data_IF_327305642258
#
_entry.id   IF_327305642258
#
_cell.length_a   1.000
_cell.length_b   1.000
_cell.length_c   1.000
_cell.angle_alpha   90.00
_cell.angle_beta   90.00
_cell.angle_gamma   90.00
#
_symmetry.space_group_name_H-M   'P 1'
#
loop_
_entity.id
_entity.type
_entity.pdbx_description
1 polymer ?
#
# COMPACT_ATOMS: atom_id res chain seq x y z
N UNK A 1 -14.38 6.17 -0.20
CA UNK A 1 -12.52 6.66 -1.23
C UNK A 1 -12.03 7.38 -0.19
N UNK A 2 -10.85 6.53 0.32
CA UNK A 2 -10.03 6.88 1.57
C UNK A 2 -8.73 7.80 1.03
N UNK A 3 -8.07 8.35 1.69
CA UNK A 3 -6.73 9.37 1.66
C UNK A 3 -5.79 8.93 2.87
N UNK A 4 -4.48 9.31 1.97
CA UNK A 4 -3.48 8.96 2.46
C UNK A 4 -2.47 10.37 2.54
N UNK A 5 -2.10 10.84 3.16
CA UNK A 5 -1.21 11.89 2.97
C UNK A 5 0.61 11.93 2.74
N UNK A 6 0.76 11.91 1.89
CA UNK A 6 2.41 11.53 2.02
C UNK A 6 3.08 12.00 2.09
N UNK A 7 3.90 12.24 3.69
CA UNK A 7 5.38 12.76 3.96
C UNK A 7 6.22 12.35 3.52
N UNK A 8 6.72 13.51 2.40
CA UNK A 8 8.02 13.18 1.25
C UNK A 8 8.24 13.22 0.24
N UNK A 9 8.69 12.76 -0.67
CA UNK A 9 9.08 12.59 -1.81
C UNK A 9 7.93 10.76 -2.26
N UNK A 10 7.93 9.60 -1.61
CA UNK A 10 7.52 8.37 -1.40
C UNK A 10 7.42 7.63 -0.31
N UNK A 11 6.50 6.26 -0.30
CA UNK A 11 6.53 5.66 0.55
C UNK A 11 6.05 4.22 0.00
N UNK A 12 6.95 3.11 0.51
CA UNK A 12 6.93 1.79 0.40
C UNK A 12 5.06 1.17 0.19
N UNK A 13 5.34 0.04 -0.15
CA UNK A 13 3.72 -0.66 0.44
C UNK A 13 3.89 -1.37 1.72
N UNK A 14 4.96 -1.82 2.26
CA UNK A 14 5.30 -2.37 3.32
C UNK A 14 4.97 -0.94 4.69
N UNK A 15 5.87 -0.35 4.50
CA UNK A 15 5.07 1.34 5.25
C UNK A 15 3.67 2.08 4.93
N UNK A 16 3.04 1.60 4.01
CA UNK A 16 1.60 2.20 3.91
C UNK A 16 1.06 1.06 4.73
N UNK A 17 0.67 -0.19 4.37
CA UNK A 17 -0.01 -1.11 5.50
C UNK A 17 0.23 -0.88 6.52
N UNK A 18 1.81 -0.44 7.07
CA UNK A 18 1.94 -0.75 8.18
C UNK A 18 1.19 0.67 8.68
N UNK A 19 1.22 1.80 8.14
CA UNK A 19 0.43 3.35 8.49
C UNK A 19 -1.14 2.64 8.62
N UNK A 20 -1.77 2.41 7.52
CA UNK A 20 -2.83 1.66 7.81
C UNK A 20 -2.82 0.80 8.64
N UNK A 21 -2.36 0.14 9.45
CA UNK A 21 -2.66 -0.70 10.58
C UNK A 21 -3.01 -1.98 9.83
N UNK A 22 -2.73 -2.49 8.92
CA UNK A 22 -3.00 -3.63 8.31
C UNK A 22 -1.54 -4.73 8.79
N UNK A 23 -0.96 -4.27 9.22
CA UNK A 23 0.28 -5.35 9.75
C UNK A 23 1.01 -4.58 10.66
N UNK A 24 1.25 -5.31 11.82
CA UNK A 24 2.21 -4.64 12.90
C UNK A 24 4.17 -4.76 12.12
N UNK A 25 4.50 -5.65 11.75
CA UNK A 25 5.91 -5.71 11.04
C UNK A 25 5.69 -5.76 9.71
N UNK A 26 7.50 -5.48 9.17
CA UNK A 26 7.16 -4.98 7.65
C UNK A 26 7.85 -6.65 7.29
N UNK A 27 8.09 -7.67 8.57
CA UNK A 27 7.72 -9.04 7.92
C UNK A 27 6.58 -9.92 7.62
N UNK A 28 5.49 -9.43 8.17
CA UNK A 28 4.36 -9.98 7.36
C UNK A 28 3.51 -9.36 6.41
N UNK A 29 4.18 -8.42 5.84
CA UNK A 29 4.22 -7.72 4.14
C UNK A 29 4.14 -8.90 3.27
N UNK A 30 4.74 -9.42 3.31
CA UNK A 30 5.26 -10.83 2.39
C UNK A 30 4.10 -11.71 1.99
N UNK A 31 3.10 -11.87 3.75
CA UNK A 31 2.19 -12.96 3.70
C UNK A 31 0.82 -11.91 3.70
N UNK A 32 1.00 -11.15 4.09
CA UNK A 32 -0.55 -10.03 3.30
C UNK A 32 -0.60 -9.58 2.06
N UNK A 33 0.47 -9.55 1.46
CA UNK A 33 0.08 -9.54 -0.10
C UNK A 33 -0.05 -10.61 -0.70
N UNK A 34 0.36 -12.13 -0.23
CA UNK A 34 -0.35 -13.09 -0.65
C UNK A 34 -1.36 -13.26 -0.57
N UNK A 35 -2.22 -12.98 0.81
CA UNK A 35 -3.30 -13.74 1.05
C UNK A 35 -4.42 -12.50 1.07
N UNK A 36 -3.90 -11.11 0.24
CA UNK A 36 -4.99 -10.23 0.23
C UNK A 36 -4.59 -9.24 -1.21
N UNK A 37 -5.68 -8.94 -2.00
CA UNK A 37 -5.36 -8.82 -3.42
C UNK A 37 -5.19 -7.23 -3.03
N UNK A 38 -3.87 -6.76 -3.40
CA UNK A 38 -3.20 -5.56 -3.37
C UNK A 38 -3.17 -4.62 -4.80
N UNK A 39 -3.61 -3.92 -5.13
CA UNK A 39 -3.23 -3.44 -6.36
C UNK A 39 -2.51 -1.84 -6.09
N UNK A 40 -1.68 -1.37 -7.06
CA UNK A 40 -0.76 -0.29 -7.29
C UNK A 40 -1.17 0.16 -8.84
N UNK A 41 -2.22 1.24 -8.59
CA UNK A 41 -2.81 1.82 -10.40
C UNK A 41 -3.69 0.38 -10.84
N UNK A 42 -4.37 -0.40 -10.28
CA UNK A 42 -5.26 -1.54 -11.02
C UNK A 42 -4.00 -2.31 -11.37
N UNK A 43 -2.74 -2.27 -10.71
CA UNK A 43 -1.87 -3.50 -11.47
C UNK A 43 -1.14 -4.11 -9.72
N UNK A 44 -0.97 -5.75 -10.10
CA UNK A 44 -1.14 -6.38 -8.60
C UNK A 44 0.37 -6.45 -8.19
N UNK A 45 0.73 -5.93 -7.05
CA UNK A 45 1.92 -5.81 -6.39
C UNK A 45 1.81 -6.73 -5.44
N UNK A 46 3.21 -7.52 -5.66
CA UNK A 46 3.79 -8.28 -4.73
C UNK A 46 5.21 -8.10 -3.80
N UNK A 47 5.38 -7.02 -4.28
CA UNK A 47 6.98 -6.12 -3.88
C UNK A 47 6.48 -5.41 -2.78
N UNK A 48 7.13 -5.59 -1.64
CA UNK A 48 6.95 -5.17 -0.36
C UNK A 48 7.80 -3.69 -0.23
N UNK A 49 8.54 -3.62 -1.25
CA UNK A 49 9.75 -2.37 -1.08
C UNK A 49 9.00 -1.24 -2.18
N UNK A 50 8.40 -2.04 -3.17
CA UNK A 50 7.57 -0.93 -4.07
C UNK A 50 7.18 0.38 -3.89
N UNK A 51 7.80 1.36 -4.59
CA UNK A 51 7.63 2.73 -3.87
C UNK A 51 6.08 3.23 -4.40
N UNK A 52 5.70 3.99 -3.86
CA UNK A 52 4.26 4.99 -4.37
C UNK A 52 4.42 6.14 -3.54
N UNK A 53 3.88 7.24 -4.78
CA UNK A 53 4.06 8.65 -4.95
C UNK A 53 2.86 9.03 -4.79
N UNK A 54 2.96 10.40 -4.55
CA UNK A 54 1.23 11.78 -4.89
C UNK A 54 1.12 11.30 -6.26
N UNK A 55 -0.43 11.16 -5.76
CA UNK A 55 -1.13 10.93 -7.10
C UNK A 55 -1.82 9.42 -7.78
N UNK A 56 -0.46 8.45 -6.91
CA UNK A 56 -1.04 6.85 -6.95
C UNK A 56 -2.70 6.44 -5.96
N UNK A 57 -2.95 5.47 -7.16
CA UNK A 57 -4.29 4.81 -6.28
C UNK A 57 -3.60 3.39 -5.68
N UNK A 58 -4.02 3.13 -4.40
CA UNK A 58 -3.59 1.77 -3.80
C UNK A 58 -4.84 1.31 -3.50
N UNK A 59 -5.19 -0.49 -3.77
CA UNK A 59 -6.57 -0.58 -3.63
C UNK A 59 -6.22 -1.91 -2.80
N UNK A 60 -6.87 -1.90 -1.69
CA UNK A 60 -6.68 -3.67 -0.92
C UNK A 60 -7.67 -3.80 -0.58
N UNK A 61 -8.13 -5.38 -1.23
CA UNK A 61 -9.10 -5.80 -1.01
C UNK A 61 -10.81 -5.21 -1.45
N UNK A 62 -10.68 -4.44 -2.58
CA UNK A 62 -11.69 -3.24 -3.16
C UNK A 62 -11.72 -2.09 -2.29
N UNK A 63 -10.69 -1.81 -1.54
CA UNK A 63 -11.09 -0.75 -0.91
C UNK A 63 -10.10 0.49 -1.42
N UNK A 64 -10.38 1.44 -2.17
CA UNK A 64 -9.43 2.40 -2.83
C UNK A 64 -8.70 3.57 -1.68
N UNK A 65 -7.51 3.55 -2.15
CA UNK A 65 -6.88 4.68 -1.17
C UNK A 65 -6.21 5.65 -2.34
N UNK A 66 -6.31 6.88 -1.91
CA UNK A 66 -5.62 7.94 -3.41
C UNK A 66 -4.61 8.41 -2.39
N UNK A 67 -3.30 8.46 -2.78
CA UNK A 67 -2.25 9.21 -1.92
C UNK A 67 -2.44 10.58 -2.66
N UNK A 68 -2.71 11.30 -1.61
CA UNK A 68 -2.08 13.02 -1.84
C UNK A 68 -0.60 13.53 -1.27
#
# INVERSE_FOLDING_TARGET
>A
MNHFELEGEFITIAQLLKALDYIGSGGETKYFLYEHKVLLNDAEVYEKKKKIKKGDVVTINGNKILIK
#
